data_IF_059187893943
#
_entry.id   IF_059187893943
#
_cell.length_a   1.000
_cell.length_b   1.000
_cell.length_c   1.000
_cell.angle_alpha   90.00
_cell.angle_beta   90.00
_cell.angle_gamma   90.00
#
_symmetry.space_group_name_H-M   'P 1'
#
loop_
_entity.id
_entity.type
_entity.pdbx_description
1 polymer ?
#
# COMPACT_ATOMS: atom_id res chain seq x y z
N UNK A 1 54.06 -35.58 3.92
CA UNK A 1 53.08 -34.89 2.73
C UNK A 1 52.73 -36.68 2.76
N UNK A 2 51.30 -36.54 1.97
CA UNK A 2 50.05 -37.82 2.44
C UNK A 2 49.53 -37.87 4.07
N UNK A 3 48.36 -36.94 4.46
CA UNK A 3 47.48 -37.59 5.29
C UNK A 3 45.94 -36.73 5.24
N UNK A 4 46.16 -35.31 4.87
CA UNK A 4 45.37 -34.46 4.37
C UNK A 4 44.17 -34.46 2.98
N UNK A 5 44.83 -35.31 2.35
CA UNK A 5 43.94 -35.12 0.96
C UNK A 5 43.17 -35.61 1.04
N UNK A 6 42.43 -36.63 2.11
CA UNK A 6 40.99 -37.78 1.79
C UNK A 6 39.99 -36.48 2.39
N UNK A 7 39.85 -35.57 3.41
CA UNK A 7 38.84 -34.57 4.01
C UNK A 7 38.67 -33.53 2.80
N UNK A 8 39.27 -33.18 1.81
CA UNK A 8 39.00 -32.61 0.82
C UNK A 8 37.84 -32.80 -0.19
N UNK A 9 37.92 -34.29 -0.94
CA UNK A 9 37.40 -34.93 -1.25
C UNK A 9 35.56 -35.44 -0.67
N UNK A 10 35.51 -35.56 0.55
CA UNK A 10 34.25 -35.70 1.05
C UNK A 10 33.24 -34.21 1.33
N UNK A 11 34.15 -33.27 1.02
CA UNK A 11 33.41 -31.94 1.07
C UNK A 11 33.17 -31.34 -0.21
N UNK A 12 32.84 -31.96 -1.30
CA UNK A 12 32.81 -31.85 -2.69
C UNK A 12 31.84 -33.01 -2.88
N UNK A 13 31.11 -33.55 -2.40
CA UNK A 13 30.37 -34.54 -2.64
C UNK A 13 28.94 -34.24 -1.85
N UNK A 14 29.05 -33.54 -1.03
CA UNK A 14 27.67 -32.84 -0.80
C UNK A 14 26.81 -31.58 -1.61
N UNK A 15 27.48 -31.06 -2.27
CA UNK A 15 26.93 -30.10 -2.44
C UNK A 15 26.57 -30.22 -3.77
N UNK A 16 26.29 -31.52 -4.70
CA UNK A 16 26.02 -31.70 -5.94
C UNK A 16 24.98 -32.64 -5.92
N UNK A 17 24.09 -32.54 -4.77
CA UNK A 17 22.70 -34.02 -4.80
C UNK A 17 21.66 -33.04 -3.75
N UNK A 18 20.58 -32.82 -4.57
CA UNK A 18 19.07 -32.76 -4.21
C UNK A 18 18.82 -31.16 -3.39
N UNK A 19 18.13 -30.32 -3.57
CA UNK A 19 16.68 -30.84 -4.54
C UNK A 19 16.26 -29.55 -5.52
N UNK A 20 16.46 -29.95 -6.75
CA UNK A 20 15.63 -28.98 -8.10
C UNK A 20 14.46 -28.90 -8.11
N UNK A 21 13.62 -29.14 -6.97
CA UNK A 21 12.13 -28.81 -7.55
C UNK A 21 11.67 -28.18 -8.52
N UNK A 22 11.55 -28.79 -9.52
CA UNK A 22 10.92 -27.85 -10.56
C UNK A 22 9.62 -28.90 -10.78
N UNK A 23 8.43 -28.57 -9.51
CA UNK A 23 7.17 -28.85 -9.89
C UNK A 23 6.61 -27.82 -11.14
N UNK A 24 7.09 -28.32 -12.52
CA UNK A 24 5.86 -27.23 -13.13
C UNK A 24 4.46 -27.89 -12.93
N UNK A 25 3.57 -26.90 -12.42
CA UNK A 25 1.97 -27.23 -12.16
C UNK A 25 1.94 -26.64 -13.34
N UNK A 26 1.58 -27.68 -14.43
CA UNK A 26 0.79 -27.58 -15.82
C UNK A 26 -0.90 -27.56 -14.79
N UNK A 27 -1.37 -26.19 -15.57
CA UNK A 27 -3.09 -26.13 -15.13
C UNK A 27 -3.47 -26.76 -16.59
N UNK A 28 -4.30 -27.79 -16.83
CA UNK A 28 -4.89 -28.27 -17.49
C UNK A 28 -6.47 -27.65 -17.59
N UNK A 29 -6.70 -27.10 -18.41
CA UNK A 29 -7.97 -26.84 -18.46
C UNK A 29 -8.88 -25.62 -17.88
N UNK A 30 -7.78 -25.23 -16.93
CA UNK A 30 -8.13 -24.16 -15.97
C UNK A 30 -8.49 -22.66 -16.17
N UNK A 31 -7.71 -22.14 -17.28
CA UNK A 31 -6.78 -20.70 -17.23
C UNK A 31 -8.47 -19.88 -17.28
N UNK A 32 -8.81 -20.36 -18.18
CA UNK A 32 -10.27 -18.69 -18.24
C UNK A 32 -11.17 -19.12 -17.61
N UNK A 33 -11.56 -19.69 -16.70
CA UNK A 33 -12.12 -19.67 -15.20
C UNK A 33 -11.41 -18.64 -14.11
N UNK A 34 -10.01 -18.96 -14.20
CA UNK A 34 -9.26 -18.72 -13.09
C UNK A 34 -8.42 -17.46 -13.52
N UNK A 35 -8.67 -16.84 -14.89
CA UNK A 35 -8.30 -15.77 -15.50
C UNK A 35 -9.73 -14.20 -15.21
N UNK A 36 -10.61 -15.41 -15.29
CA UNK A 36 -12.28 -14.80 -15.18
C UNK A 36 -12.81 -14.34 -13.27
N UNK A 37 -11.78 -15.10 -12.51
CA UNK A 37 -12.08 -15.29 -11.17
C UNK A 37 -10.95 -13.50 -10.52
N UNK A 38 -9.97 -13.57 -10.90
CA UNK A 38 -8.63 -13.12 -10.95
C UNK A 38 -9.01 -11.47 -11.33
N UNK A 39 -9.78 -11.19 -12.85
CA UNK A 39 -10.01 -10.41 -13.03
C UNK A 39 -10.83 -9.66 -12.50
N UNK A 40 -12.25 -10.03 -12.00
CA UNK A 40 -13.28 -10.05 -11.14
C UNK A 40 -12.84 -9.19 -9.68
N UNK A 41 -11.29 -9.76 -9.23
CA UNK A 41 -10.55 -10.03 -7.72
C UNK A 41 -9.94 -8.29 -8.07
N UNK A 42 -9.29 -8.25 -8.90
CA UNK A 42 -8.62 -7.43 -9.89
C UNK A 42 -9.76 -5.94 -9.60
N UNK A 43 -10.59 -5.75 -10.55
CA UNK A 43 -11.63 -4.82 -10.57
C UNK A 43 -12.54 -4.85 -9.32
N UNK A 44 -12.83 -5.52 -8.60
CA UNK A 44 -13.06 -5.23 -7.46
C UNK A 44 -12.15 -4.74 -6.31
N UNK A 45 -11.24 -4.57 -6.74
CA UNK A 45 -9.79 -4.09 -5.20
C UNK A 45 -9.95 -2.88 -5.89
N UNK A 46 -9.85 -2.70 -7.10
CA UNK A 46 -9.49 -1.13 -8.29
C UNK A 46 -10.91 0.10 -7.97
N UNK A 47 -12.05 -0.75 -7.94
CA UNK A 47 -13.21 -0.20 -7.85
C UNK A 47 -13.46 0.42 -6.54
N UNK A 48 -12.77 0.00 -5.17
CA UNK A 48 -13.41 0.43 -4.09
C UNK A 48 -11.83 1.58 -3.59
N UNK A 49 -10.65 1.14 -4.73
CA UNK A 49 -10.11 2.59 -4.64
C UNK A 49 -10.20 3.63 -5.13
N UNK A 50 -11.19 3.34 -7.03
CA UNK A 50 -11.24 4.66 -6.95
C UNK A 50 -12.74 4.76 -6.59
N UNK A 51 -13.66 4.19 -5.46
CA UNK A 51 -14.41 4.71 -5.08
C UNK A 51 -14.13 5.49 -3.51
N UNK A 52 -12.95 5.80 -2.98
CA UNK A 52 -12.66 6.25 -2.22
C UNK A 52 -11.25 7.11 -2.12
N UNK A 53 -10.62 7.50 -1.12
CA UNK A 53 -9.53 8.63 -1.20
C UNK A 53 -8.49 8.06 -2.47
N UNK A 54 -8.16 6.39 -2.35
CA UNK A 54 -7.31 6.42 -3.81
C UNK A 54 -7.52 6.79 -5.13
N UNK A 55 -8.95 7.46 -5.14
CA UNK A 55 -9.00 8.28 -6.45
C UNK A 55 -7.98 9.16 -6.90
N UNK A 56 -7.45 9.76 -5.67
CA UNK A 56 -6.52 10.75 -5.75
C UNK A 56 -5.10 10.89 -5.91
N UNK A 57 -4.92 9.37 -5.88
CA UNK A 57 -3.59 9.09 -6.34
C UNK A 57 -3.73 8.27 -7.65
N UNK A 58 -4.84 7.76 -7.90
CA UNK A 58 -5.08 6.91 -9.26
C UNK A 58 -5.27 7.61 -10.17
N UNK A 59 -6.38 8.30 -10.00
CA UNK A 59 -6.63 9.67 -11.38
C UNK A 59 -6.25 10.61 -11.33
N UNK A 60 -5.60 11.19 -10.12
CA UNK A 60 -5.32 12.40 -10.53
C UNK A 60 -3.42 12.19 -9.73
N UNK A 61 -2.52 13.33 -9.52
CA UNK A 61 -1.40 13.94 -9.03
C UNK A 61 -1.61 14.68 -7.79
N UNK A 62 -2.39 14.33 -6.75
CA UNK A 62 -2.96 14.84 -5.94
C UNK A 62 -1.91 14.59 -4.47
N UNK A 63 -1.83 13.11 -4.04
CA UNK A 63 -1.25 12.76 -3.27
C UNK A 63 -0.35 11.88 -3.72
N UNK A 64 0.76 11.41 -2.96
CA UNK A 64 2.14 10.14 -2.80
C UNK A 64 0.79 9.04 -3.03
N UNK A 65 0.31 8.83 -2.04
CA UNK A 65 -0.28 7.52 -1.60
C UNK A 65 -1.11 7.06 -1.40
N UNK A 66 -2.03 5.84 -1.32
CA UNK A 66 -3.58 5.79 -0.34
C UNK A 66 -3.56 4.65 -0.08
N UNK A 67 -4.33 4.39 1.10
CA UNK A 67 -4.84 2.89 1.15
C UNK A 67 -6.10 2.58 0.26
N UNK A 68 -5.49 1.41 -0.08
CA UNK A 68 -6.63 0.81 -0.92
C UNK A 68 -7.36 -0.73 0.11
N UNK A 69 -6.73 -1.41 0.31
CA UNK A 69 -7.70 -2.44 1.33
C UNK A 69 -7.08 -2.88 2.26
N UNK A 70 -7.23 -2.96 3.74
CA UNK A 70 -6.91 -3.75 4.81
C UNK A 70 -7.48 -5.30 4.95
N UNK A 71 -6.01 -6.46 4.64
CA UNK A 71 -6.73 -7.50 4.71
C UNK A 71 -6.63 -8.20 6.21
N UNK A 72 -7.25 -8.87 6.92
CA UNK A 72 -6.85 -9.47 8.08
C UNK A 72 -6.98 -11.20 8.13
N UNK A 73 -5.94 -11.96 8.36
CA UNK A 73 -5.48 -13.26 8.18
C UNK A 73 -5.59 -13.83 9.64
N UNK A 74 -5.72 -14.96 10.03
CA UNK A 74 -5.11 -15.50 11.60
C UNK A 74 -3.78 -16.13 11.16
N UNK A 75 -3.07 -15.39 10.82
CA UNK A 75 -1.72 -15.97 10.02
C UNK A 75 -0.41 -15.54 11.41
N UNK A 76 -0.89 -14.63 12.70
CA UNK A 76 0.41 -14.17 13.27
C UNK A 76 0.79 -15.39 14.22
N UNK A 77 2.21 -14.88 14.30
CA UNK A 77 2.68 -15.79 15.63
C UNK A 77 2.08 -15.85 16.89
N UNK A 78 1.33 -16.02 17.51
CA UNK A 78 0.65 -15.56 18.73
C UNK A 78 1.52 -16.62 20.15
N UNK A 79 2.05 -17.71 19.74
CA UNK A 79 2.68 -18.93 20.49
C UNK A 79 4.22 -18.30 21.05
N UNK A 80 4.25 -17.94 22.02
CA UNK A 80 6.14 -17.51 22.93
C UNK A 80 6.66 -18.38 22.96
N UNK A 81 6.23 -19.89 22.89
CA UNK A 81 6.83 -21.57 22.72
C UNK A 81 7.77 -21.68 21.33
N UNK A 82 6.58 -20.95 20.05
CA UNK A 82 6.73 -20.99 19.03
C UNK A 82 7.71 -20.26 18.60
N UNK A 83 8.34 -19.04 19.58
CA UNK A 83 9.41 -17.90 18.34
C UNK A 83 10.74 -18.59 17.76
N UNK A 84 11.27 -19.72 18.08
CA UNK A 84 12.42 -20.22 17.35
C UNK A 84 12.17 -21.35 16.48
N UNK A 85 10.56 -22.06 16.25
CA UNK A 85 9.87 -22.90 14.98
C UNK A 85 10.49 -21.84 13.59
N UNK A 86 10.71 -22.88 13.11
CA UNK A 86 10.37 -22.70 11.81
C UNK A 86 9.29 -23.20 11.63
N UNK A 87 8.18 -23.69 11.67
CA UNK A 87 7.05 -24.42 11.69
C UNK A 87 5.98 -23.84 12.37
N UNK A 88 5.62 -22.41 12.18
CA UNK A 88 4.50 -21.25 12.65
C UNK A 88 3.08 -21.69 12.02
N UNK A 89 3.31 -21.81 11.00
CA UNK A 89 1.51 -21.40 10.10
C UNK A 89 1.36 -23.22 10.04
N UNK A 90 0.33 -23.29 10.74
CA UNK A 90 -0.18 -24.83 10.94
C UNK A 90 -1.15 -25.28 8.98
N UNK A 91 -0.52 -25.51 8.04
CA UNK A 91 -1.33 -25.86 6.87
C UNK A 91 -2.23 -26.23 6.74
N UNK A 92 -2.64 -27.15 7.51
CA UNK A 92 -4.49 -28.12 7.77
C UNK A 92 -5.54 -26.94 8.32
N UNK A 93 -4.70 -26.14 9.17
CA UNK A 93 -5.97 -25.26 10.12
C UNK A 93 -5.52 -23.51 9.04
N UNK A 94 -4.68 -23.50 8.74
CA UNK A 94 -4.89 -21.80 8.21
C UNK A 94 -4.65 -22.00 7.06
N UNK A 95 -4.48 -23.25 6.15
CA UNK A 95 -4.00 -23.56 4.53
C UNK A 95 -5.16 -22.46 3.29
N UNK A 96 -6.49 -22.12 4.38
CA UNK A 96 -7.18 -21.80 3.23
C UNK A 96 -6.63 -19.90 3.08
N UNK A 97 -6.59 -19.40 4.60
CA UNK A 97 -6.11 -17.95 4.45
C UNK A 97 -4.79 -17.68 3.50
N UNK A 98 -3.61 -18.46 3.62
CA UNK A 98 -2.49 -18.84 3.08
C UNK A 98 -2.92 -18.70 1.45
N UNK A 99 -3.96 -19.32 0.82
CA UNK A 99 -3.88 -19.76 -0.18
C UNK A 99 -4.56 -18.47 -0.65
N UNK A 100 -5.51 -17.74 0.09
CA UNK A 100 -6.55 -16.31 -0.25
C UNK A 100 -5.44 -15.44 -0.17
N UNK A 101 -4.33 -15.23 0.66
CA UNK A 101 -3.24 -13.83 0.84
C UNK A 101 -2.39 -14.34 -0.52
N UNK A 102 -2.03 -15.42 -1.11
CA UNK A 102 -1.27 -15.90 -2.86
C UNK A 102 -2.18 -15.36 -3.82
N UNK A 103 -3.40 -15.82 -3.68
CA UNK A 103 -4.57 -14.79 -4.98
C UNK A 103 -4.85 -13.88 -4.62
N UNK A 104 -4.28 -13.03 -3.69
CA UNK A 104 -4.14 -11.36 -3.62
C UNK A 104 -2.88 -10.93 -4.13
N UNK A 105 -2.07 -11.76 -3.74
CA UNK A 105 -0.61 -11.41 -4.26
C UNK A 105 -0.48 -11.10 -5.75
N UNK A 106 -1.16 -12.71 -6.13
CA UNK A 106 -1.27 -12.82 -7.97
C UNK A 106 -1.87 -11.48 -8.68
N UNK A 107 -2.76 -11.04 -7.74
CA UNK A 107 -4.02 -9.93 -8.70
C UNK A 107 -3.19 -8.73 -8.92
N UNK A 108 -2.55 -8.45 -7.32
CA UNK A 108 -1.70 -7.14 -7.35
C UNK A 108 -0.31 -7.16 -8.24
N UNK A 109 0.32 -8.37 -8.61
CA UNK A 109 1.28 -8.76 -9.33
C UNK A 109 0.70 -7.98 -10.81
N UNK A 110 -0.35 -8.41 -10.81
CA UNK A 110 -1.03 -7.96 -12.36
C UNK A 110 -1.33 -6.67 -12.05
N UNK A 111 -1.39 -5.43 -11.41
CA UNK A 111 -1.79 -4.26 -11.65
C UNK A 111 -0.34 -3.64 -12.10
N UNK A 112 -0.38 -3.11 -13.36
CA UNK A 112 0.93 -2.25 -13.76
C UNK A 112 0.05 -1.42 -14.58
N UNK A 113 0.32 -0.67 -14.17
CA UNK A 113 -0.38 1.22 -14.73
C UNK A 113 1.05 2.31 -14.38
N UNK A 114 0.79 2.84 -15.10
CA UNK A 114 2.16 4.09 -15.10
C UNK A 114 2.19 4.75 -14.39
N UNK A 115 3.48 4.90 -14.07
CA UNK A 115 3.77 5.84 -12.61
C UNK A 115 3.06 5.22 -11.46
N UNK A 116 2.12 4.20 -11.50
CA UNK A 116 1.73 3.08 -9.96
C UNK A 116 1.99 1.90 -9.98
N UNK A 117 2.29 1.85 -8.09
CA UNK A 117 3.28 0.80 -7.64
C UNK A 117 1.96 0.74 -6.62
N UNK A 118 1.69 -0.61 -7.11
CA UNK A 118 0.35 -1.75 -5.82
C UNK A 118 1.57 -2.17 -4.70
N UNK A 119 1.33 -1.34 -3.50
CA UNK A 119 2.71 -2.24 -2.62
C UNK A 119 1.35 -3.06 -1.37
N UNK A 120 1.56 -4.24 -1.39
CA UNK A 120 0.79 -5.47 -0.08
C UNK A 120 1.87 -5.64 1.04
N UNK A 121 1.89 -4.84 2.00
CA UNK A 121 2.97 -5.13 2.96
C UNK A 121 1.98 -5.55 4.30
N UNK A 122 2.85 -5.87 5.22
CA UNK A 122 2.23 -6.56 6.56
C UNK A 122 2.42 -5.42 7.82
N UNK A 123 1.43 -4.74 8.58
CA UNK A 123 1.46 -4.07 9.46
C UNK A 123 2.72 -4.83 10.65
N UNK A 124 3.37 -3.82 11.09
CA UNK A 124 4.73 -3.97 11.73
C UNK A 124 4.02 -4.69 13.00
N UNK A 125 2.78 -5.05 13.70
CA UNK A 125 2.28 -5.28 15.04
C UNK A 125 1.20 -6.27 14.21
N UNK A 126 0.97 -7.54 15.01
CA UNK A 126 -0.18 -8.32 14.77
C UNK A 126 -1.08 -7.67 15.49
N UNK A 127 -2.49 -7.50 15.54
CA UNK A 127 -3.44 -7.53 16.53
C UNK A 127 -3.67 -9.33 16.95
N UNK A 128 -3.75 -9.43 18.31
CA UNK A 128 -4.05 -10.79 18.46
C UNK A 128 -3.24 -12.08 17.48
N UNK A 129 -4.12 -13.22 17.27
CA UNK A 129 -3.83 -13.27 15.78
C UNK A 129 -3.62 -13.67 15.02
N UNK A 130 -4.55 -12.00 14.65
CA UNK A 130 -4.05 -11.31 13.53
C UNK A 130 -3.29 -10.52 12.48
N UNK A 131 -2.44 -10.99 11.67
CA UNK A 131 -2.32 -10.50 10.95
C UNK A 131 -2.67 -9.78 9.54
N UNK A 132 -2.09 -8.22 9.83
CA UNK A 132 -2.83 -6.76 8.85
C UNK A 132 -2.02 -7.14 7.70
N UNK A 133 -2.53 -7.18 6.46
CA UNK A 133 -2.31 -6.65 5.34
C UNK A 133 -2.72 -6.00 4.69
N UNK A 134 -1.90 -4.90 5.15
CA UNK A 134 -2.22 -3.62 3.92
C UNK A 134 -2.02 -3.58 2.37
N UNK A 135 -2.85 -2.99 1.82
CA UNK A 135 -2.49 -2.55 0.20
C UNK A 135 -2.61 -1.28 -0.23
N UNK A 136 -1.68 -0.37 -0.26
CA UNK A 136 -1.86 0.64 -0.57
C UNK A 136 -1.27 0.91 -1.78
N UNK A 137 -1.62 1.92 -2.38
CA UNK A 137 -1.17 2.35 -4.35
C UNK A 137 -0.03 3.70 -4.00
N UNK A 138 0.82 3.95 -4.76
CA UNK A 138 1.48 4.85 -4.70
C UNK A 138 2.12 5.63 -5.86
N UNK A 139 1.85 6.31 -6.50
CA UNK A 139 2.21 7.50 -7.72
C UNK A 139 4.21 7.71 -7.51
N UNK A 140 5.03 6.79 -8.44
CA UNK A 140 6.22 7.15 -7.93
C UNK A 140 6.62 8.60 -8.45
N UNK A 141 6.20 8.83 -9.36
CA UNK A 141 6.82 10.35 -9.64
C UNK A 141 6.29 11.59 -8.13
N UNK A 142 5.67 11.21 -7.64
CA UNK A 142 4.57 11.98 -6.59
C UNK A 142 5.93 11.69 -5.28
N UNK A 143 5.94 9.99 -5.13
CA UNK A 143 7.01 9.39 -3.91
C UNK A 143 8.28 10.08 -4.22
N UNK A 144 8.69 10.43 -5.28
CA UNK A 144 10.38 10.82 -5.66
C UNK A 144 10.11 12.34 -5.27
N UNK A 145 9.29 13.01 -6.20
CA UNK A 145 9.06 15.01 -5.69
C UNK A 145 9.27 15.23 -3.86
N UNK A 146 7.97 13.99 -3.15
CA UNK A 146 7.74 14.07 -1.71
C UNK A 146 9.61 13.55 -0.92
N UNK A 147 10.20 12.70 -1.50
CA UNK A 147 11.76 11.96 -0.72
C UNK A 147 12.39 12.94 -1.21
N UNK A 148 12.73 14.06 -2.23
CA UNK A 148 13.24 15.02 -2.44
C UNK A 148 12.99 16.42 -1.37
N UNK A 149 12.01 16.56 -1.76
CA UNK A 149 11.45 17.60 -0.94
C UNK A 149 11.87 17.71 0.87
N UNK A 150 11.27 16.38 1.01
CA UNK A 150 11.51 16.00 2.95
C UNK A 150 12.87 15.31 2.68
N UNK A 151 13.95 15.60 2.48
CA UNK A 151 15.13 14.56 2.18
C UNK A 151 15.85 14.77 3.95
N UNK A 152 15.52 15.94 4.37
CA UNK A 152 15.84 15.88 5.70
C UNK A 152 15.23 15.12 6.77
N UNK A 153 14.07 14.65 6.43
CA UNK A 153 13.45 13.37 7.56
C UNK A 153 13.41 12.29 6.81
N UNK A 154 13.03 11.89 5.52
CA UNK A 154 13.41 10.91 4.63
C UNK A 154 14.53 10.04 4.78
N UNK A 155 15.78 11.00 4.76
CA UNK A 155 17.44 11.07 4.86
C UNK A 155 17.46 10.08 5.95
N UNK A 156 17.56 10.15 7.12
CA UNK A 156 17.45 8.87 8.10
C UNK A 156 17.31 7.96 7.94
N UNK A 157 16.46 7.69 6.71
CA UNK A 157 16.20 6.02 6.55
C UNK A 157 16.95 5.85 5.20
N UNK A 158 18.18 6.42 4.82
CA UNK A 158 18.76 6.17 3.93
C UNK A 158 17.64 6.24 2.71
N UNK A 159 16.57 6.98 2.31
CA UNK A 159 15.70 7.00 1.40
C UNK A 159 15.47 8.12 0.63
N UNK A 160 15.60 7.96 -0.30
CA UNK A 160 15.99 8.67 -1.69
C UNK A 160 14.71 8.71 -3.27
N UNK A 161 15.00 10.09 -3.71
CA UNK A 161 14.46 9.78 -4.93
C UNK A 161 14.74 8.29 -6.00
N UNK A 162 13.52 7.64 -6.58
CA UNK A 162 14.00 6.81 -7.03
C UNK A 162 14.15 5.25 -6.25
N UNK A 163 13.89 5.46 -4.50
CA UNK A 163 13.96 4.14 -3.95
C UNK A 163 12.15 3.95 -4.37
N UNK A 164 12.61 2.23 -3.87
CA UNK A 164 11.34 1.36 -4.48
C UNK A 164 9.97 1.60 -3.72
N UNK A 165 9.17 1.83 -4.18
CA UNK A 165 8.04 2.20 -2.57
C UNK A 165 7.71 1.06 -1.76
N UNK A 166 7.47 0.28 -2.55
CA UNK A 166 7.49 -1.47 -0.93
C UNK A 166 8.56 -0.86 0.00
N UNK A 167 10.08 -0.54 -0.32
CA UNK A 167 10.84 -0.47 0.83
C UNK A 167 10.52 0.74 1.71
N UNK A 168 9.96 1.83 1.23
CA UNK A 168 9.67 3.08 1.52
C UNK A 168 8.44 2.46 2.52
N UNK A 169 7.34 2.36 2.05
CA UNK A 169 6.31 1.94 2.82
C UNK A 169 6.60 1.08 3.63
N UNK A 170 7.08 -0.01 3.57
CA UNK A 170 7.63 -0.74 4.57
C UNK A 170 8.89 -0.53 5.79
N UNK A 171 9.53 0.55 5.32
CA UNK A 171 10.26 1.13 6.50
C UNK A 171 9.75 2.11 7.16
N UNK A 172 8.72 2.58 6.89
CA UNK A 172 8.45 3.51 7.57
C UNK A 172 7.23 2.92 8.58
N UNK A 173 6.85 1.65 7.94
CA UNK A 173 5.67 0.94 8.43
C UNK A 173 6.46 0.46 10.12
N UNK A 174 8.01 -0.08 9.88
CA UNK A 174 8.59 -0.35 10.60
C UNK A 174 9.40 0.57 11.85
N UNK A 175 9.16 1.99 11.70
CA UNK A 175 9.97 2.90 12.23
C UNK A 175 9.29 3.38 13.47
N UNK A 176 10.07 4.01 14.06
CA UNK A 176 9.47 4.24 15.84
C UNK A 176 7.98 5.30 15.71
N UNK A 177 7.22 5.50 16.53
CA UNK A 177 6.04 5.36 16.47
C UNK A 177 5.82 6.70 15.87
N UNK A 178 6.66 7.88 16.43
CA UNK A 178 6.51 8.98 15.54
C UNK A 178 7.04 9.44 14.68
N UNK A 179 8.19 8.75 14.38
CA UNK A 179 8.68 8.69 12.71
C UNK A 179 7.60 8.52 11.75
N UNK A 180 7.21 6.67 12.11
CA UNK A 180 5.99 6.18 11.50
C UNK A 180 4.97 7.02 10.59
N UNK A 181 4.30 7.82 12.24
CA UNK A 181 2.95 8.50 11.82
C UNK A 181 3.16 9.82 11.17
N UNK A 182 4.50 10.86 11.11
CA UNK A 182 4.84 11.91 9.97
C UNK A 182 5.28 11.04 8.82
N UNK A 183 6.12 10.36 8.62
CA UNK A 183 6.59 9.61 7.62
C UNK A 183 4.63 8.80 7.04
N UNK A 184 3.83 8.56 7.40
CA UNK A 184 2.59 8.27 7.07
C UNK A 184 1.82 9.71 6.52
N UNK A 185 1.98 10.52 6.89
CA UNK A 185 1.56 11.97 6.91
C UNK A 185 2.15 12.34 6.03
N UNK A 186 3.34 12.59 5.74
CA UNK A 186 3.68 13.11 4.44
C UNK A 186 3.34 12.28 3.27
N UNK A 187 3.36 10.84 3.53
CA UNK A 187 3.14 9.48 2.28
C UNK A 187 1.52 10.03 1.46
N UNK A 188 0.50 10.23 2.79
CA UNK A 188 -0.74 10.64 2.13
C UNK A 188 -0.66 11.71 1.80
N UNK A 189 -0.13 12.44 1.46
CA UNK A 189 -0.10 14.25 0.94
C UNK A 189 -0.45 15.16 2.09
N UNK A 190 -0.34 15.30 3.37
CA UNK A 190 -1.48 16.25 4.40
C UNK A 190 0.09 17.21 4.42
N UNK A 191 -0.83 18.48 4.65
CA UNK A 191 -0.11 19.49 4.74
C UNK A 191 1.10 19.55 6.39
N UNK A 192 2.43 20.05 6.17
CA UNK A 192 3.52 20.14 6.88
C UNK A 192 2.88 20.34 8.09
N UNK A 193 2.22 21.42 8.34
CA UNK A 193 1.13 22.07 9.77
C UNK A 193 0.44 20.86 10.41
N UNK A 194 -0.37 20.14 9.55
CA UNK A 194 -1.51 18.99 9.75
C UNK A 194 -0.53 17.66 10.26
N UNK A 195 0.78 17.73 9.79
CA UNK A 195 1.64 16.61 10.06
C UNK A 195 2.35 16.87 11.43
N UNK A 196 2.67 18.03 11.64
CA UNK A 196 2.93 18.52 12.98
C UNK A 196 2.52 18.35 14.27
N UNK A 197 1.36 18.93 13.80
CA UNK A 197 0.11 18.87 15.07
C UNK A 197 0.11 16.98 15.21
N UNK A 198 -0.31 16.49 14.23
CA UNK A 198 -0.90 15.22 14.52
C UNK A 198 0.51 14.05 15.27
N UNK A 199 1.85 14.58 15.16
CA UNK A 199 2.48 14.39 15.87
C UNK A 199 3.06 14.77 17.06
N UNK A 200 3.08 15.93 17.36
CA UNK A 200 2.95 16.63 18.46
C UNK A 200 2.04 16.06 19.62
N UNK A 201 0.38 16.33 19.25
CA UNK A 201 -0.53 15.69 19.71
C UNK A 201 -1.13 14.34 20.48
N UNK A 202 -0.07 13.48 19.34
CA UNK A 202 0.18 12.17 19.67
C UNK A 202 1.06 11.93 21.05
N UNK A 203 2.32 12.95 20.90
CA UNK A 203 3.01 12.63 22.09
C UNK A 203 2.39 13.44 23.41
N UNK A 204 2.04 14.40 23.17
CA UNK A 204 1.00 15.17 24.21
C UNK A 204 0.32 14.21 24.79
N UNK A 205 -0.61 13.58 24.09
CA UNK A 205 -1.33 12.30 24.29
C UNK A 205 -0.82 11.50 25.07
N UNK A 206 0.45 11.15 25.17
CA UNK A 206 1.23 9.81 25.33
C UNK A 206 1.72 10.27 26.94
N UNK A 207 1.84 11.10 27.22
CA UNK A 207 2.23 11.79 28.85
C UNK A 207 0.90 12.00 29.32
N UNK A 208 -0.05 13.42 28.90
CA UNK A 208 -1.11 13.76 29.67
C UNK A 208 -2.16 12.88 29.58
N UNK A 209 -2.33 11.67 28.57
CA UNK A 209 -3.79 11.04 28.29
C UNK A 209 -4.95 11.68 28.28
N UNK A 210 -4.68 12.80 27.89
CA UNK A 210 -5.63 13.81 27.26
C UNK A 210 -5.63 14.18 25.64
N UNK A 211 -7.04 14.17 24.71
CA UNK A 211 -6.41 14.45 23.55
C UNK A 211 -6.73 15.85 23.61
N UNK A 212 -5.12 16.79 22.40
CA UNK A 212 -5.22 17.82 21.82
C UNK A 212 -6.70 18.38 21.24
N UNK A 213 -7.20 19.43 21.57
CA UNK A 213 -8.57 20.02 20.77
C UNK A 213 -7.88 19.91 19.16
N UNK A 214 -8.94 20.14 18.59
CA UNK A 214 -8.56 19.99 16.84
C UNK A 214 -10.03 19.51 16.24
N UNK A 215 -9.82 20.43 15.03
CA UNK A 215 -10.93 20.02 13.95
C UNK A 215 -10.35 19.04 12.50
N UNK A 216 -11.20 19.08 11.61
CA UNK A 216 -10.92 18.02 10.76
C UNK A 216 -11.25 18.55 9.26
N UNK A 217 -10.28 18.63 8.65
CA UNK A 217 -10.53 19.25 7.03
C UNK A 217 -10.35 17.76 6.29
N UNK A 218 -11.73 17.83 5.23
CA UNK A 218 -12.69 16.70 4.61
C UNK A 218 -12.53 17.33 3.50
N UNK A 219 -12.07 16.25 2.58
CA UNK A 219 -12.02 15.77 1.12
C UNK A 219 -13.27 15.00 0.62
N UNK A 220 -14.14 15.44 -0.11
CA UNK A 220 -15.23 14.45 -0.95
C UNK A 220 -14.17 13.41 -1.39
N UNK A 221 -15.06 12.31 -1.76
CA UNK A 221 -14.99 10.84 -2.60
C UNK A 221 -16.03 10.09 -3.21
N UNK A 222 -16.15 9.46 -3.93
CA UNK A 222 -17.14 9.30 -4.70
C UNK A 222 -18.40 8.17 -4.13
N UNK A 223 -17.62 7.60 -3.28
CA UNK A 223 -18.66 6.88 -2.11
C UNK A 223 -19.05 7.94 -0.90
N UNK A 224 -18.54 8.83 -0.68
CA UNK A 224 -19.35 9.61 0.65
C UNK A 224 -18.54 11.11 0.83
N UNK A 225 -19.26 11.96 1.08
CA UNK A 225 -18.83 13.49 1.07
C UNK A 225 -17.51 13.82 2.82
N UNK A 226 -17.94 12.59 3.16
CA UNK A 226 -17.00 13.05 4.72
C UNK A 226 -15.95 11.09 4.93
N UNK A 227 -15.08 11.67 5.75
CA UNK A 227 -13.99 11.08 6.23
C UNK A 227 -13.35 9.26 5.74
N UNK A 228 -13.24 9.91 4.87
CA UNK A 228 -12.44 9.26 3.38
C UNK A 228 -10.84 9.55 3.51
N UNK A 229 -10.70 10.96 2.98
CA UNK A 229 -9.71 11.74 2.88
C UNK A 229 -9.90 13.05 4.30
N UNK A 230 -9.18 12.76 4.83
CA UNK A 230 -9.20 13.84 6.19
C UNK A 230 -7.54 14.02 7.20
N UNK A 231 -7.74 14.92 7.55
CA UNK A 231 -6.54 15.22 8.30
C UNK A 231 -7.05 15.60 9.55
N UNK A 232 -6.43 16.25 10.64
CA UNK A 232 -6.60 16.86 11.96
C UNK A 232 -5.67 17.90 11.79
N UNK A 233 -6.25 19.28 12.35
CA UNK A 233 -5.44 20.13 12.56
C UNK A 233 -6.04 20.88 13.41
N UNK A 234 -4.79 21.98 14.43
CA UNK A 234 -5.03 22.74 16.11
C UNK A 234 -6.40 23.40 15.58
N UNK A 235 -7.23 23.33 16.61
CA UNK A 235 -8.71 23.78 16.81
C UNK A 235 -8.52 25.83 16.67
N UNK A 236 -7.34 26.19 16.87
CA UNK A 236 -7.17 27.66 16.20
C UNK A 236 -6.35 28.09 15.06
N UNK A 237 -6.03 27.35 14.73
CA UNK A 237 -5.63 27.03 12.79
C UNK A 237 -6.73 27.24 12.16
N UNK A 238 -6.70 28.46 11.18
CA UNK A 238 -7.09 28.54 10.06
C UNK A 238 -6.59 27.93 9.21
N UNK A 239 -7.38 27.02 7.93
CA UNK A 239 -7.12 26.38 6.83
C UNK A 239 -6.82 27.49 5.68
N UNK A 240 -5.23 27.24 4.71
CA UNK A 240 -5.08 28.02 4.06
C UNK A 240 -5.50 28.22 2.57
N UNK A 241 -5.49 29.39 2.03
CA UNK A 241 -5.46 29.03 0.40
C UNK A 241 -4.67 28.24 0.00
N UNK A 242 -3.08 28.63 -0.12
CA UNK A 242 -2.22 28.72 -0.65
C UNK A 242 -2.08 26.68 -0.28
N UNK A 243 -2.56 26.24 0.44
CA UNK A 243 -2.13 24.75 0.97
C UNK A 243 -3.41 24.46 0.41
N UNK A 244 -4.36 24.43 1.59
CA UNK A 244 -6.22 23.55 1.85
C UNK A 244 -6.87 23.53 0.46
N UNK A 245 -6.79 24.97 -0.02
CA UNK A 245 -7.96 25.11 -1.18
C UNK A 245 -7.43 24.51 -1.92
N UNK A 246 -5.76 24.30 -2.20
CA UNK A 246 -5.23 24.00 -3.54
C UNK A 246 -5.17 22.03 -3.75
N UNK A 247 -5.49 21.56 -2.02
CA UNK A 247 -5.68 20.29 -1.94
C UNK A 247 -6.91 19.93 -2.72
N UNK A 248 -7.91 20.41 -1.69
CA UNK A 248 -9.42 20.56 -2.10
C UNK A 248 -9.69 20.71 -2.91
N UNK A 249 -9.40 21.91 -4.37
CA UNK A 249 -9.93 21.78 -5.29
C UNK A 249 -9.31 21.27 -6.22
N UNK A 250 -7.65 20.54 -6.33
CA UNK A 250 -7.10 19.60 -7.27
C UNK A 250 -8.29 18.33 -7.05
N UNK A 251 -8.26 18.33 -5.61
CA UNK A 251 -9.34 16.52 -5.68
C UNK A 251 -10.61 16.53 -5.94
N UNK A 252 -11.50 17.81 -5.88
CA UNK A 252 -12.50 18.16 -6.74
C UNK A 252 -12.75 17.99 -8.17
N UNK A 253 -11.85 18.17 -9.02
CA UNK A 253 -11.72 18.30 -10.33
C UNK A 253 -11.05 16.52 -10.77
N UNK A 254 -11.01 15.84 -9.94
CA UNK A 254 -10.54 14.58 -10.14
C UNK A 254 -11.87 13.46 -9.79
N UNK A 255 -12.74 13.84 -8.27
CA UNK A 255 -13.44 13.29 -8.41
C UNK A 255 -14.69 13.45 -9.32
N UNK A 256 -14.79 15.12 -9.87
CA UNK A 256 -15.62 15.19 -10.71
C UNK A 256 -15.39 14.49 -12.56
N UNK A 257 -14.12 14.22 -12.66
CA UNK A 257 -13.90 13.63 -13.97
C UNK A 257 -13.78 12.03 -13.61
N UNK A 258 -13.93 11.33 -12.64
CA UNK A 258 -13.67 10.06 -12.42
C UNK A 258 -15.56 9.73 -12.39
N UNK A 259 -16.49 11.00 -11.83
CA UNK A 259 -17.94 10.70 -11.99
C UNK A 259 -18.55 10.79 -13.44
N UNK A 260 -18.21 11.13 -14.34
CA UNK A 260 -18.46 11.92 -15.83
C UNK A 260 -17.82 10.42 -16.47
N UNK A 261 -16.75 9.67 -16.10
CA UNK A 261 -16.30 8.33 -17.05
C UNK A 261 -16.87 7.23 -16.47
N UNK A 262 -17.04 7.05 -14.64
CA UNK A 262 -17.68 5.84 -14.47
C UNK A 262 -18.26 4.99 -14.52
N UNK A 263 -19.74 5.97 -15.59
CA UNK A 263 -21.21 5.14 -16.01
C UNK A 263 -20.38 4.61 -17.49
N UNK A 264 -19.62 4.66 -18.15
CA UNK A 264 -18.85 4.00 -19.07
C UNK A 264 -18.75 2.62 -19.24
N UNK A 265 -18.02 2.39 -17.99
CA UNK A 265 -17.21 1.20 -17.27
C UNK A 265 -18.25 0.05 -16.59
N UNK A 266 -19.43 0.45 -16.11
CA UNK A 266 -20.39 -0.79 -15.80
C UNK A 266 -20.27 -1.90 -16.41
N UNK A 267 -20.28 -2.61 -15.65
CA UNK A 267 -21.10 -4.43 -16.22
C UNK A 267 -22.57 -4.30 -15.87
N UNK A 268 -22.90 -4.74 -16.63
CA UNK A 268 -25.04 -5.22 -16.26
C UNK A 268 -25.06 -5.00 -14.90
N UNK A 269 -24.64 -5.81 -13.64
CA UNK A 269 -24.44 -6.11 -12.90
C UNK A 269 -24.18 -4.88 -11.52
N UNK A 270 -23.82 -3.98 -12.51
CA UNK A 270 -23.40 -2.87 -12.13
C UNK A 270 -21.86 -2.55 -11.31
N UNK A 271 -21.02 -3.83 -11.33
CA UNK A 271 -20.03 -3.73 -10.90
C UNK A 271 -19.02 -3.31 -12.01
N UNK A 272 -17.87 -2.21 -11.54
CA UNK A 272 -17.10 -1.47 -12.31
C UNK A 272 -16.11 -2.28 -13.29
N UNK A 273 -15.58 -2.33 -14.19
CA UNK A 273 -14.63 -2.68 -15.29
C UNK A 273 -13.47 -1.68 -14.96
N UNK A 274 -12.90 -1.74 -13.86
CA UNK A 274 -12.43 -0.62 -12.89
C UNK A 274 -10.30 -0.77 -13.47
N UNK A 275 -10.23 -1.71 -13.86
CA UNK A 275 -9.17 -1.53 -14.43
C UNK A 275 -8.70 -1.32 -16.10
N UNK A 276 -9.99 -1.76 -16.96
CA UNK A 276 -9.92 -1.01 -18.49
C UNK A 276 -10.16 0.72 -18.53
N UNK A 277 -10.90 0.64 -17.27
CA UNK A 277 -11.04 2.35 -16.60
C UNK A 277 -9.66 2.89 -16.52
N UNK A 278 -8.84 2.19 -15.46
CA UNK A 278 -7.52 2.92 -15.54
C UNK A 278 -7.00 2.69 -16.98
N UNK A 279 -6.52 1.65 -17.03
CA UNK A 279 -5.88 1.44 -18.90
C UNK A 279 -6.41 2.54 -19.57
N UNK A 280 -7.63 2.95 -19.59
CA UNK A 280 -7.76 3.82 -21.32
C UNK A 280 -7.88 5.49 -20.31
N UNK A 281 -7.80 5.62 -19.39
CA UNK A 281 -7.36 6.48 -18.84
C UNK A 281 -5.95 7.12 -19.09
N UNK A 282 -4.96 6.30 -18.60
CA UNK A 282 -3.39 6.18 -18.57
C UNK A 282 -2.90 6.16 -20.11
N UNK A 283 -3.63 5.73 -21.16
CA UNK A 283 -3.41 5.45 -22.46
C UNK A 283 -3.86 6.91 -23.38
N UNK A 284 -5.31 7.33 -22.99
CA UNK A 284 -5.43 9.23 -23.06
C UNK A 284 -4.75 9.80 -23.12
N UNK A 285 -4.06 9.97 -21.71
CA UNK A 285 -3.23 10.63 -21.40
C UNK A 285 -1.41 10.42 -20.61
N UNK A 286 -0.96 10.11 -21.59
CA UNK A 286 0.27 9.99 -21.73
C UNK A 286 1.08 11.09 -21.19
N UNK A 287 1.60 10.62 -20.49
CA UNK A 287 2.44 11.39 -19.34
C UNK A 287 3.23 12.83 -19.23
N UNK A 288 2.40 13.91 -19.89
CA UNK A 288 2.80 15.50 -20.17
C UNK A 288 4.00 15.32 -18.79
N UNK A 289 5.20 15.25 -19.15
CA UNK A 289 6.16 15.74 -18.71
C UNK A 289 6.30 17.27 -18.59
N UNK A 290 5.36 17.92 -17.86
CA UNK A 290 5.39 19.64 -17.80
C UNK A 290 6.59 19.83 -16.41
N UNK A 291 7.80 20.03 -17.09
CA UNK A 291 8.82 20.28 -16.02
C UNK A 291 8.54 21.85 -14.64
#
# INVERSE_FOLDING_TARGET
MKKYSYLAFLLILSLVLSCKSKQQVVPVGIGMSVHIQEQQLIDSILQYALDYEALYTLLGNVKPMSSVRLYRFPLANTDSVKQTSADIVHRKKQGSYLDRLYTIQQAVNRLDLPDLKFVLIPYKTAQDSIRLMQLSVVRVSSLDSLLRAKESFFGQFGLVPGADPSTVVSTIENADRYERYRGYGYLFGYPDYAVDFFVEAAFESSKTKKLLPRKFFQIPVYAREAGSFTYAYPEDHTPTFSTDSVIYYRSEKVLEKYRKIRNNYLNTDSTLRAYQLLQDFYKRSPLTTEN
#
